data_IF_738332023999
#
_entry.id   IF_738332023999
#
_cell.length_a   1.000
_cell.length_b   1.000
_cell.length_c   1.000
_cell.angle_alpha   90.00
_cell.angle_beta   90.00
_cell.angle_gamma   90.00
#
_symmetry.space_group_name_H-M   'P 1'
#
loop_
_entity.id
_entity.type
_entity.pdbx_description
1 polymer ?
#
# COMPACT_ATOMS: atom_id res chain seq x y z
N UNK A 1 -39.23 -1.40 -13.01
CA UNK A 1 -38.19 -2.60 -13.17
C UNK A 1 -36.95 -2.13 -13.77
N UNK A 2 -36.77 -1.46 -14.31
CA UNK A 2 -35.33 -1.03 -14.57
C UNK A 2 -34.41 0.15 -13.67
N UNK A 3 -35.44 0.89 -13.92
CA UNK A 3 -35.24 2.08 -13.35
C UNK A 3 -35.06 1.94 -11.29
N UNK A 4 -35.62 0.99 -11.07
CA UNK A 4 -35.67 0.65 -9.57
C UNK A 4 -34.82 -0.10 -9.30
N UNK A 5 -34.00 -0.91 -10.18
CA UNK A 5 -32.67 -1.96 -9.98
C UNK A 5 -31.63 -0.86 -10.22
N UNK A 6 -31.26 -0.32 -11.32
CA UNK A 6 -30.53 1.09 -11.66
C UNK A 6 -30.55 1.81 -9.89
N UNK A 7 -31.53 2.51 -9.42
CA UNK A 7 -31.58 3.26 -8.24
C UNK A 7 -30.95 2.29 -7.27
N UNK A 8 -30.83 1.10 -7.13
CA UNK A 8 -30.89 0.21 -5.94
C UNK A 8 -29.11 -0.52 -5.95
N UNK A 9 -28.70 -1.09 -7.24
CA UNK A 9 -27.78 -1.25 -7.73
C UNK A 9 -26.11 -0.37 -7.66
N UNK A 10 -26.41 0.83 -7.64
CA UNK A 10 -25.86 2.10 -8.02
C UNK A 10 -25.94 3.41 -6.64
N UNK A 11 -26.74 2.35 -5.60
CA UNK A 11 -26.73 3.12 -4.05
C UNK A 11 -25.74 2.31 -3.43
N UNK A 12 -24.35 3.24 -3.28
CA UNK A 12 -23.08 2.84 -2.60
C UNK A 12 -23.38 2.35 -1.14
N UNK A 13 -24.15 2.89 -0.78
CA UNK A 13 -24.65 1.91 0.47
C UNK A 13 -25.04 0.80 0.57
N UNK A 14 -26.02 0.53 -0.50
CA UNK A 14 -26.18 -1.06 -0.38
C UNK A 14 -25.21 -1.50 -0.91
N UNK A 15 -23.98 -1.23 -1.62
CA UNK A 15 -23.09 -2.30 -2.21
C UNK A 15 -21.90 -2.25 -1.25
N UNK A 16 -21.87 -1.19 -0.48
CA UNK A 16 -21.43 -1.41 1.19
C UNK A 16 -21.89 -2.31 1.60
N UNK A 17 -23.24 -2.83 2.38
CA UNK A 17 -23.50 -3.72 2.79
C UNK A 17 -23.24 -4.97 2.31
N UNK A 18 -23.50 -4.90 0.89
CA UNK A 18 -23.24 -6.59 0.13
C UNK A 18 -21.76 -6.81 0.77
N UNK A 19 -20.97 -5.76 0.33
CA UNK A 19 -19.53 -6.04 0.87
C UNK A 19 -19.30 -6.25 2.02
N UNK A 20 -19.93 -6.09 3.18
CA UNK A 20 -20.07 -6.61 4.61
C UNK A 20 -19.98 -7.94 5.15
N UNK A 21 -21.32 -7.66 4.41
CA UNK A 21 -21.86 -9.36 4.66
C UNK A 21 -20.97 -10.43 3.59
N UNK A 22 -20.30 -10.39 2.46
CA UNK A 22 -19.43 -11.19 1.62
C UNK A 22 -18.17 -10.99 2.78
N UNK A 23 -17.70 -10.13 3.05
CA UNK A 23 -16.15 -10.40 4.08
C UNK A 23 -16.78 -11.18 5.69
N UNK A 24 -18.23 -11.31 5.74
CA UNK A 24 -18.31 -11.96 7.00
C UNK A 24 -18.43 -13.32 6.75
N UNK A 25 -18.72 -13.67 5.57
CA UNK A 25 -19.36 -15.04 5.12
C UNK A 25 -18.30 -15.81 4.80
N UNK A 26 -16.99 -15.00 4.14
CA UNK A 26 -15.43 -15.57 3.44
C UNK A 26 -14.65 -15.70 5.13
N UNK A 27 -15.03 -14.82 6.01
CA UNK A 27 -14.47 -15.10 7.53
C UNK A 27 -15.02 -16.00 8.00
N UNK A 28 -16.18 -16.53 7.73
CA UNK A 28 -16.77 -17.86 8.79
C UNK A 28 -16.62 -19.19 7.96
N UNK A 29 -16.42 -19.00 6.58
CA UNK A 29 -15.64 -19.86 5.43
C UNK A 29 -13.92 -19.87 6.28
N UNK A 30 -13.50 -19.64 5.81
CA UNK A 30 -11.90 -19.73 6.00
C UNK A 30 -11.92 -20.17 8.08
N UNK A 31 -13.09 -19.76 9.01
CA UNK A 31 -12.94 -20.50 9.98
C UNK A 31 -13.11 -21.79 10.37
N UNK A 32 -13.10 -22.59 9.02
CA UNK A 32 -13.61 -24.12 8.93
C UNK A 32 -15.12 -24.62 8.85
N UNK A 33 -15.80 -23.50 8.71
CA UNK A 33 -17.57 -23.80 8.54
C UNK A 33 -17.77 -23.73 7.75
N UNK A 34 -17.52 -24.72 6.81
CA UNK A 34 -18.33 -24.77 5.48
C UNK A 34 -19.78 -25.62 5.26
N UNK A 35 -20.92 -24.72 5.22
CA UNK A 35 -21.82 -24.82 5.33
C UNK A 35 -22.79 -24.10 3.97
N UNK A 36 -23.58 -24.94 2.89
CA UNK A 36 -23.79 -24.61 2.46
C UNK A 36 -24.54 -23.25 1.52
N UNK A 37 -25.57 -22.76 2.66
CA UNK A 37 -26.08 -21.41 2.77
C UNK A 37 -24.88 -20.35 2.53
N UNK A 38 -23.90 -20.25 3.09
CA UNK A 38 -22.53 -19.88 3.10
C UNK A 38 -22.06 -19.72 1.49
N UNK A 39 -22.25 -20.73 0.81
CA UNK A 39 -21.48 -20.61 -0.10
C UNK A 39 -22.92 -20.06 -1.03
N UNK A 40 -24.09 -20.05 -1.00
CA UNK A 40 -24.62 -19.71 -1.92
C UNK A 40 -25.49 -18.46 -1.58
N UNK A 41 -25.11 -17.31 -0.62
CA UNK A 41 -25.03 -16.26 -0.09
C UNK A 41 -23.39 -15.84 -0.89
N UNK A 42 -22.09 -15.74 -0.74
CA UNK A 42 -21.27 -15.77 -1.38
C UNK A 42 -21.17 -15.87 -2.74
N UNK A 43 -21.79 -16.87 -4.04
CA UNK A 43 -22.03 -16.68 -5.17
C UNK A 43 -23.24 -15.33 -5.47
N UNK A 44 -24.53 -15.30 -4.29
CA UNK A 44 -25.40 -14.43 -4.61
C UNK A 44 -24.54 -12.93 -4.37
N UNK A 45 -23.40 -12.81 -3.72
CA UNK A 45 -22.84 -11.88 -3.68
C UNK A 45 -22.25 -10.97 -4.91
N UNK A 46 -21.94 -12.32 -5.30
CA UNK A 46 -20.43 -12.19 -6.44
C UNK A 46 -21.37 -11.72 -7.50
N UNK A 47 -22.94 -12.40 -7.87
CA UNK A 47 -23.60 -12.22 -9.06
C UNK A 47 -24.11 -10.74 -8.41
N UNK A 48 -24.34 -9.52 -7.62
CA UNK A 48 -24.52 -8.72 -7.39
C UNK A 48 -23.69 -7.70 -7.89
N UNK A 49 -22.26 -8.14 -7.45
CA UNK A 49 -21.14 -7.09 -7.89
C UNK A 49 -21.13 -7.16 -9.53
N UNK A 50 -21.28 -8.14 -10.10
CA UNK A 50 -20.93 -8.53 -11.25
C UNK A 50 -22.39 -7.84 -12.18
N UNK A 51 -23.43 -7.78 -11.33
CA UNK A 51 -24.44 -6.56 -12.41
C UNK A 51 -23.98 -5.39 -11.96
N UNK A 52 -23.74 -4.95 -10.96
CA UNK A 52 -23.21 -3.83 -10.93
C UNK A 52 -22.52 -2.80 -11.55
N UNK A 53 -21.54 -3.85 -11.79
CA UNK A 53 -19.92 -3.69 -13.22
C UNK A 53 -20.85 -3.33 -14.60
N UNK A 54 -21.73 -4.36 -14.41
CA UNK A 54 -22.19 -4.15 -16.11
C UNK A 54 -23.21 -2.99 -16.11
N UNK A 55 -24.15 -2.60 -14.88
CA UNK A 55 -24.89 -1.75 -15.13
C UNK A 55 -24.12 -0.11 -14.72
N UNK A 56 -22.99 -0.05 -14.55
CA UNK A 56 -22.11 1.09 -14.25
C UNK A 56 -21.28 0.89 -15.75
N UNK A 57 -20.66 -0.20 -16.31
CA UNK A 57 -20.54 -0.27 -17.71
C UNK A 57 -21.76 0.33 -19.08
N UNK A 58 -22.73 -0.05 -18.96
CA UNK A 58 -23.69 0.57 -19.89
C UNK A 58 -24.31 1.79 -19.23
N UNK A 59 -23.88 2.12 -18.37
CA UNK A 59 -24.68 3.76 -18.38
C UNK A 59 -23.81 4.48 -18.13
N UNK A 60 -22.24 4.24 -18.44
CA UNK A 60 -21.45 5.12 -18.08
C UNK A 60 -20.01 4.97 -19.27
N UNK A 61 -20.14 3.88 -20.25
CA UNK A 61 -19.63 3.42 -21.16
C UNK A 61 -18.58 2.71 -20.78
N UNK A 62 -17.73 1.67 -21.83
CA UNK A 62 -17.35 0.88 -21.61
C UNK A 62 -15.68 1.75 -21.36
N UNK A 63 -15.14 2.83 -21.71
CA UNK A 63 -14.29 3.55 -21.85
C UNK A 63 -14.24 4.63 -21.07
N UNK A 64 -15.71 5.08 -20.51
CA UNK A 64 -15.16 5.64 -19.20
C UNK A 64 -14.75 5.22 -17.92
N UNK A 65 -15.66 3.80 -17.65
CA UNK A 65 -15.25 2.93 -16.70
C UNK A 65 -14.22 2.51 -16.72
N UNK A 66 -13.22 2.01 -17.50
CA UNK A 66 -11.87 1.73 -17.40
C UNK A 66 -10.76 2.92 -17.26
N UNK A 67 -11.28 4.06 -17.54
CA UNK A 67 -10.54 4.86 -17.66
C UNK A 67 -10.25 5.87 -16.57
N UNK A 68 -11.31 5.07 -15.20
CA UNK A 68 -11.63 5.57 -13.64
C UNK A 68 -11.14 4.94 -13.28
N UNK A 69 -9.70 5.23 -11.76
CA UNK A 69 -9.29 4.27 -11.33
C UNK A 69 -10.11 3.26 -10.43
N UNK A 70 -11.03 4.05 -9.54
CA UNK A 70 -11.62 3.11 -9.06
C UNK A 70 -13.12 2.07 -9.46
N UNK A 71 -13.33 2.51 -10.63
CA UNK A 71 -14.21 1.24 -11.43
C UNK A 71 -13.35 0.76 -11.78
N UNK A 72 -12.15 0.81 -12.24
CA UNK A 72 -11.25 -0.12 -13.11
C UNK A 72 -10.72 -0.95 -12.29
N UNK A 73 -10.48 -0.52 -10.92
CA UNK A 73 -9.93 -1.23 -9.76
C UNK A 73 -10.98 -2.64 -9.23
N UNK A 74 -11.96 -2.04 -9.24
CA UNK A 74 -13.18 -3.03 -8.79
C UNK A 74 -14.25 -4.17 -10.12
N UNK A 75 -13.80 -3.54 -11.32
CA UNK A 75 -13.92 -4.05 -12.42
C UNK A 75 -12.72 -5.40 -12.55
N UNK A 76 -11.65 -5.18 -11.96
CA UNK A 76 -10.74 -6.09 -11.73
C UNK A 76 -10.96 -7.20 -10.44
N UNK A 77 -11.58 -6.36 -9.69
CA UNK A 77 -11.71 -7.28 -8.53
C UNK A 77 -12.70 -8.41 -8.66
N UNK A 78 -13.68 -8.10 -9.66
CA UNK A 78 -14.73 -9.08 -10.09
C UNK A 78 -14.49 -9.90 -10.85
N UNK A 79 -13.49 -9.32 -11.96
CA UNK A 79 -13.13 -10.17 -13.08
C UNK A 79 -12.49 -11.33 -12.20
N UNK A 80 -11.17 -10.95 -11.54
CA UNK A 80 -10.37 -12.24 -10.56
C UNK A 80 -10.86 -13.05 -10.11
N UNK A 81 -12.60 -12.94 -9.64
CA UNK A 81 -13.32 -13.32 -8.76
C UNK A 81 -14.16 -13.79 -9.46
N UNK A 82 -14.47 -14.27 -10.55
CA UNK A 82 -15.39 -15.00 -11.57
C UNK A 82 -14.94 -16.31 -11.63
N UNK A 83 -13.49 -16.92 -11.42
CA UNK A 83 -13.43 -18.16 -11.17
C UNK A 83 -14.16 -19.05 -10.20
N UNK A 84 -13.86 -18.26 -9.36
CA UNK A 84 -14.59 -18.98 -7.62
C UNK A 84 -15.28 -19.50 -7.44
N UNK A 85 -16.44 -18.95 -8.27
CA UNK A 85 -18.10 -19.31 -8.65
C UNK A 85 -18.01 -20.61 -9.86
N UNK A 86 -16.85 -20.99 -10.59
CA UNK A 86 -16.88 -22.13 -11.11
C UNK A 86 -16.71 -23.46 -10.70
N UNK A 87 -15.66 -23.16 -9.39
CA UNK A 87 -15.20 -24.18 -9.31
C UNK A 87 -15.61 -24.89 -8.06
N UNK A 88 -17.12 -24.63 -7.46
CA UNK A 88 -17.74 -25.92 -7.09
C UNK A 88 -18.32 -26.59 -7.43
N UNK A 89 -18.48 -26.21 -8.61
CA UNK A 89 -19.14 -27.01 -9.72
C UNK A 89 -18.02 -28.40 -10.75
N UNK A 90 -16.55 -27.64 -10.40
CA UNK A 90 -15.61 -28.26 -11.19
C UNK A 90 -14.99 -29.55 -9.98
N UNK A 91 -15.12 -30.80 -10.85
CA UNK A 91 -14.11 -32.01 -9.98
C UNK A 91 -13.07 -31.76 -9.88
N UNK A 92 -12.67 -31.99 -8.51
CA UNK A 92 -11.38 -31.44 -7.22
C UNK A 92 -10.15 -32.22 -7.87
N UNK A 93 -10.68 -33.33 -8.20
CA UNK A 93 -9.32 -34.46 -9.46
C UNK A 93 -9.06 -33.80 -9.86
N UNK A 94 -9.18 -33.18 -11.00
CA UNK A 94 -8.80 -32.33 -12.19
C UNK A 94 -7.93 -31.49 -12.22
N UNK A 95 -7.63 -30.48 -10.74
CA UNK A 95 -6.84 -29.12 -10.77
C UNK A 95 -6.06 -29.38 -10.06
N UNK A 96 -5.04 -29.08 -9.99
CA UNK A 96 -3.65 -28.84 -9.52
C UNK A 96 -3.94 -27.94 -7.99
N UNK A 97 -3.72 -28.65 -6.38
CA UNK A 97 -4.04 -28.25 -5.54
C UNK A 97 -3.74 -26.37 -5.08
N UNK A 98 -2.64 -26.05 -6.28
CA UNK A 98 -2.04 -24.68 -5.97
C UNK A 98 -2.80 -23.96 -6.79
N UNK A 99 -3.96 -24.37 -7.62
CA UNK A 99 -4.80 -23.40 -8.78
C UNK A 99 -6.17 -23.20 -7.75
N UNK A 100 -6.55 -24.68 -6.83
CA UNK A 100 -7.46 -24.15 -6.08
C UNK A 100 -7.42 -23.01 -5.17
N UNK A 101 -6.26 -23.39 -4.16
CA UNK A 101 -6.11 -22.51 -3.43
C UNK A 101 -5.44 -20.39 -3.97
N UNK A 102 -5.34 -20.57 -4.83
CA UNK A 102 -5.34 -19.46 -5.95
C UNK A 102 -7.02 -18.68 -6.22
N UNK A 103 -7.90 -19.34 -6.09
CA UNK A 103 -9.74 -19.07 -6.44
C UNK A 103 -9.78 -18.80 -5.29
N UNK A 104 -9.37 -19.21 -3.89
CA UNK A 104 -9.67 -19.07 -2.55
C UNK A 104 -9.52 -17.88 -2.24
N UNK A 105 -7.88 -17.49 -2.72
CA UNK A 105 -7.19 -16.41 -2.60
C UNK A 105 -8.01 -15.45 -3.02
N UNK A 106 -8.34 -15.69 -4.19
CA UNK A 106 -8.98 -14.45 -5.04
C UNK A 106 -10.14 -13.98 -4.51
N UNK A 107 -11.15 -14.58 -3.86
CA UNK A 107 -12.25 -14.22 -2.89
C UNK A 107 -11.55 -13.35 -1.67
N UNK A 108 -10.63 -13.49 -1.31
CA UNK A 108 -10.38 -12.57 -0.19
C UNK A 108 -9.69 -11.16 -0.46
N UNK A 109 -9.22 -11.20 -1.65
CA UNK A 109 -8.53 -10.02 -2.21
C UNK A 109 -9.63 -9.05 -2.86
N UNK A 110 -11.23 -9.60 -2.99
CA UNK A 110 -12.44 -8.55 -2.88
C UNK A 110 -12.77 -7.76 -2.17
N UNK A 111 -12.21 -8.10 -0.68
CA UNK A 111 -12.76 -7.37 0.44
C UNK A 111 -11.45 -6.07 0.45
N UNK A 112 -10.82 -5.49 -0.17
CA UNK A 112 -10.16 -4.60 -1.20
C UNK A 112 -11.24 -3.41 -1.78
N UNK A 113 -12.08 -4.23 -1.97
CA UNK A 113 -13.41 -3.43 -2.21
C UNK A 113 -13.91 -2.32 -1.50
N UNK A 114 -13.67 -2.45 0.04
CA UNK A 114 -14.05 -1.40 0.68
C UNK A 114 -13.24 -0.21 1.13
N UNK A 115 -11.82 0.03 0.58
CA UNK A 115 -11.22 1.06 0.35
C UNK A 115 -11.67 2.51 -0.56
N UNK A 116 -12.78 1.89 -1.60
CA UNK A 116 -13.32 2.35 -2.42
C UNK A 116 -14.45 3.67 -1.29
N UNK A 117 -14.98 3.29 -0.33
CA UNK A 117 -15.62 4.15 0.63
C UNK A 117 -14.92 5.08 1.56
N UNK A 118 -13.92 4.64 1.73
CA UNK A 118 -12.86 5.59 2.63
C UNK A 118 -12.31 6.37 2.24
N UNK A 119 -12.84 8.28 2.35
CA UNK A 119 -12.66 9.49 2.20
C UNK A 119 -10.78 9.18 2.23
N UNK A 120 -10.49 10.36 0.84
CA UNK A 120 -9.26 10.69 1.21
C UNK A 120 -8.25 9.46 0.72
N UNK A 121 -8.46 7.91 0.48
CA UNK A 121 -7.64 6.79 0.12
C UNK A 121 -6.96 7.32 -1.04
N UNK A 122 -7.76 7.90 -2.34
CA UNK A 122 -6.99 8.22 -3.15
C UNK A 122 -5.82 9.29 -2.99
N UNK A 123 -5.83 10.13 -2.46
CA UNK A 123 -4.87 11.06 -1.29
C UNK A 123 -3.71 10.66 -1.11
N UNK A 124 -3.98 9.75 0.05
CA UNK A 124 -3.22 8.62 0.64
C UNK A 124 -1.92 7.68 -0.48
N UNK A 125 -3.48 7.15 -1.24
CA UNK A 125 -1.95 6.42 -2.27
C UNK A 125 -0.95 6.89 -3.04
N UNK A 126 -1.67 8.39 -3.26
CA UNK A 126 -0.90 9.60 -4.05
C UNK A 126 0.20 9.67 -3.08
N UNK A 127 0.20 10.09 -2.27
CA UNK A 127 1.44 10.36 -1.38
C UNK A 127 2.33 9.09 -1.24
N UNK A 128 1.47 8.10 -0.75
CA UNK A 128 2.32 6.84 -1.05
C UNK A 128 3.42 6.51 -2.35
N UNK A 129 2.84 6.67 -3.13
CA UNK A 129 3.23 6.15 -4.65
C UNK A 129 4.47 7.87 -4.82
N UNK A 130 4.55 8.99 -4.33
CA UNK A 130 5.15 10.24 -4.37
C UNK A 130 6.50 9.73 -3.45
N UNK A 131 6.33 9.25 -2.33
CA UNK A 131 6.91 8.67 -1.15
C UNK A 131 7.72 7.81 -1.91
N UNK A 132 7.42 6.79 -2.49
CA UNK A 132 8.08 5.31 -2.65
C UNK A 132 9.11 6.04 -4.15
N UNK A 133 8.69 7.01 -5.05
CA UNK A 133 9.19 7.51 -6.23
C UNK A 133 10.50 8.28 -5.45
N UNK A 134 10.63 9.06 -4.49
CA UNK A 134 11.27 9.82 -4.02
C UNK A 134 12.45 9.34 -3.08
N UNK A 135 11.30 8.80 -2.50
CA UNK A 135 12.47 7.89 -1.71
C UNK A 135 13.57 6.24 -2.29
N UNK A 136 13.17 6.20 -3.46
CA UNK A 136 13.47 5.23 -4.39
C UNK A 136 14.65 4.84 -4.65
N UNK A 137 15.65 5.82 -4.42
CA UNK A 137 17.32 6.28 -4.57
C UNK A 137 17.46 5.18 -3.14
N UNK A 138 17.25 5.78 -2.35
CA UNK A 138 17.60 5.16 -0.88
C UNK A 138 16.93 3.81 -0.84
N UNK A 139 16.07 3.42 -1.02
CA UNK A 139 15.73 2.08 -1.15
C UNK A 139 16.36 1.28 -2.26
N UNK A 140 16.83 1.94 -3.23
CA UNK A 140 17.38 1.05 -3.99
C UNK A 140 19.28 0.92 -3.60
N UNK A 141 19.72 1.81 -2.84
CA UNK A 141 21.35 1.71 -2.05
C UNK A 141 20.85 1.02 -0.76
N UNK A 142 19.74 0.69 -0.41
CA UNK A 142 19.79 -0.65 0.88
C UNK A 142 19.28 -1.76 0.13
N UNK A 143 18.98 -1.65 -0.93
CA UNK A 143 18.71 -3.10 -1.58
C UNK A 143 19.94 -3.55 -2.14
N UNK A 144 20.86 -2.47 -3.02
CA UNK A 144 22.02 -3.09 -3.35
C UNK A 144 23.13 -3.56 -2.38
N UNK A 145 22.69 -2.39 -0.80
CA UNK A 145 23.98 -3.27 0.39
C UNK A 145 23.59 -4.47 0.91
N UNK A 146 22.29 -4.71 0.68
CA UNK A 146 21.43 -5.95 1.28
C UNK A 146 21.70 -7.09 0.67
N UNK A 147 22.44 -7.34 -0.84
CA UNK A 147 22.77 -8.27 -1.90
C UNK A 147 24.12 -8.00 -1.73
N UNK A 148 24.87 -7.23 -1.35
CA UNK A 148 26.29 -7.18 -1.11
C UNK A 148 26.79 -7.93 -0.56
N UNK A 149 26.49 -7.57 1.41
CA UNK A 149 26.57 -8.31 2.25
C UNK A 149 25.77 -9.58 2.48
N UNK A 150 24.80 -10.06 1.74
CA UNK A 150 24.50 -11.35 1.60
C UNK A 150 25.55 -12.11 0.46
N UNK A 151 26.21 -12.00 -0.74
CA UNK A 151 26.95 -12.35 -1.40
C UNK A 151 28.11 -12.46 -0.45
N UNK A 152 28.90 -11.32 0.53
CA UNK A 152 29.82 -11.40 1.32
C UNK A 152 29.63 -12.50 2.74
N UNK A 153 29.02 -12.71 3.31
CA UNK A 153 28.67 -13.38 3.92
C UNK A 153 28.29 -14.91 3.41
N UNK A 154 27.40 -15.15 2.32
CA UNK A 154 27.51 -16.63 1.15
C UNK A 154 29.29 -17.17 1.26
N UNK A 155 30.03 -15.76 0.53
CA UNK A 155 31.62 -16.43 0.62
C UNK A 155 31.77 -16.62 2.25
N UNK A 156 31.99 -16.17 3.35
CA UNK A 156 32.78 -16.20 4.14
C UNK A 156 31.90 -17.65 5.63
N UNK A 157 30.79 -17.78 5.19
CA UNK A 157 30.03 -18.92 6.45
C UNK A 157 29.51 -19.70 5.41
N UNK A 158 29.52 -20.42 4.25
CA UNK A 158 29.14 -21.10 3.52
C UNK A 158 29.50 -22.43 4.30
N UNK A 159 30.83 -22.51 4.27
CA UNK A 159 30.93 -24.23 5.60
C UNK A 159 30.99 -24.01 6.03
N UNK A 160 30.30 -22.92 6.97
CA UNK A 160 30.47 -23.12 8.34
C UNK A 160 28.74 -23.04 8.87
N UNK A 161 28.01 -22.59 8.13
CA UNK A 161 26.34 -22.52 8.10
C UNK A 161 25.65 -22.42 7.07
N UNK A 162 25.30 -23.89 6.61
CA UNK A 162 24.73 -24.04 5.31
C UNK A 162 23.26 -23.48 5.24
N UNK A 163 22.59 -23.60 6.24
CA UNK A 163 20.91 -23.57 6.53
C UNK A 163 20.98 -22.16 6.17
N UNK A 164 22.18 -20.97 6.71
CA UNK A 164 21.86 -19.63 6.40
C UNK A 164 22.85 -19.04 5.53
N UNK A 165 23.56 -19.70 4.90
CA UNK A 165 24.67 -18.79 4.24
C UNK A 165 24.96 -19.94 2.87
N UNK A 166 24.19 -21.64 2.87
CA UNK A 166 24.95 -22.11 1.94
C UNK A 166 24.28 -21.69 0.27
N UNK A 167 23.71 -20.59 0.23
CA UNK A 167 23.35 -20.19 -1.24
C UNK A 167 23.05 -19.05 -0.99
N UNK A 168 23.00 -18.26 -2.23
CA UNK A 168 23.25 -16.36 -2.12
C UNK A 168 22.03 -15.97 -1.77
N UNK A 169 20.84 -17.13 -2.20
CA UNK A 169 19.30 -16.81 -1.87
C UNK A 169 19.40 -16.90 -0.44
N UNK A 170 19.44 -17.56 0.12
CA UNK A 170 19.72 -18.13 1.46
C UNK A 170 20.63 -16.83 2.52
N UNK A 171 21.99 -16.33 2.05
CA UNK A 171 22.03 -15.25 2.26
C UNK A 171 21.93 -14.42 2.48
N UNK A 172 21.23 -13.91 1.28
CA UNK A 172 20.94 -12.25 0.92
C UNK A 172 19.29 -12.51 2.30
N UNK A 173 18.79 -13.41 2.28
CA UNK A 173 17.33 -13.93 3.21
C UNK A 173 18.10 -13.70 4.74
N UNK A 174 18.60 -13.99 5.05
CA UNK A 174 19.46 -14.26 6.13
C UNK A 174 19.93 -12.27 6.88
N UNK A 175 20.72 -11.75 5.64
CA UNK A 175 21.22 -10.76 6.11
C UNK A 175 19.82 -9.74 5.86
N UNK A 176 18.81 -10.14 5.23
CA UNK A 176 17.58 -8.99 5.64
C UNK A 176 17.23 -9.22 6.89
N UNK A 177 16.81 -10.48 7.29
CA UNK A 177 16.83 -10.24 8.86
C UNK A 177 17.34 -9.74 9.72
N UNK A 178 18.62 -9.93 9.19
CA UNK A 178 20.12 -9.19 10.32
C UNK A 178 19.20 -7.75 9.90
N UNK A 179 19.38 -7.15 8.94
CA UNK A 179 18.72 -5.75 8.84
C UNK A 179 17.56 -5.21 9.39
N UNK A 180 16.45 -6.31 9.05
CA UNK A 180 15.30 -6.20 9.87
C UNK A 180 15.17 -6.18 11.38
N UNK A 181 15.97 -6.42 11.94
CA UNK A 181 16.64 -6.74 13.37
C UNK A 181 15.76 -8.30 13.51
N UNK A 182 15.27 -9.01 12.68
CA UNK A 182 14.41 -9.89 13.16
C UNK A 182 15.02 -11.60 13.47
N UNK A 183 15.21 -11.88 14.26
CA UNK A 183 16.31 -12.95 15.14
C UNK A 183 17.43 -12.74 14.56
N UNK A 184 18.23 -11.59 15.14
CA UNK A 184 19.41 -11.66 13.95
C UNK A 184 20.37 -12.20 15.29
N UNK A 185 20.10 -12.28 16.24
CA UNK A 185 20.98 -13.36 17.58
C UNK A 185 21.28 -14.93 16.88
N UNK A 186 20.23 -15.27 16.68
CA UNK A 186 20.04 -16.54 15.98
C UNK A 186 20.90 -17.03 15.05
N UNK A 187 21.34 -16.38 14.22
CA UNK A 187 22.57 -16.16 12.62
C UNK A 187 23.80 -16.07 13.43
N UNK A 188 24.51 -15.08 14.24
CA UNK A 188 25.53 -15.24 14.48
C UNK A 188 25.57 -16.36 15.68
N UNK A 189 24.89 -16.65 16.51
CA UNK A 189 25.02 -17.85 17.31
C UNK A 189 25.15 -19.24 16.80
N UNK A 190 24.56 -19.79 15.64
CA UNK A 190 24.22 -20.58 14.97
C UNK A 190 25.63 -20.55 14.50
N UNK A 191 26.49 -19.79 13.64
CA UNK A 191 27.74 -19.58 13.12
C UNK A 191 28.88 -19.91 14.23
N UNK A 192 28.30 -19.10 15.66
CA UNK A 192 29.88 -19.44 16.77
C UNK A 192 29.84 -20.73 17.16
N UNK A 193 28.77 -21.31 17.37
CA UNK A 193 28.30 -23.13 18.00
C UNK A 193 29.51 -23.71 17.03
N UNK A 194 29.13 -23.50 15.42
CA UNK A 194 30.42 -24.23 14.22
C UNK A 194 31.81 -24.29 14.45
N UNK A 195 32.04 -23.51 14.70
CA UNK A 195 33.75 -22.39 14.48
C UNK A 195 34.24 -22.05 16.38
N UNK A 196 35.50 -21.98 16.06
CA UNK A 196 36.24 -21.73 17.45
C UNK A 196 35.96 -20.77 18.02
N UNK A 197 36.10 -20.79 19.68
CA UNK A 197 35.68 -20.07 20.32
C UNK A 197 36.12 -17.95 19.75
N UNK A 198 37.07 -18.08 19.27
CA UNK A 198 37.99 -16.50 19.08
C UNK A 198 36.99 -16.35 17.30
N UNK A 199 36.99 -16.65 16.61
CA UNK A 199 36.20 -16.50 15.75
C UNK A 199 34.47 -16.63 15.87
N UNK A 200 34.10 -17.56 16.49
CA UNK A 200 32.45 -17.30 17.20
C UNK A 200 32.73 -15.44 18.13
N UNK A 201 33.34 -15.20 18.74
CA UNK A 201 33.47 -13.49 19.01
C UNK A 201 33.20 -12.94 18.30
N UNK A 202 34.09 -12.92 17.62
CA UNK A 202 34.69 -11.97 16.19
C UNK A 202 33.10 -11.93 15.05
N UNK A 203 32.78 -12.72 14.76
CA UNK A 203 31.45 -13.63 14.03
C UNK A 203 30.30 -12.06 14.83
N UNK A 204 29.97 -12.80 16.31
CA UNK A 204 28.84 -11.70 17.03
C UNK A 204 29.17 -10.40 17.43
N UNK A 205 30.66 -9.90 17.18
CA UNK A 205 30.60 -8.51 17.01
C UNK A 205 30.36 -8.02 15.54
N UNK A 206 31.46 -8.78 14.45
CA UNK A 206 30.75 -7.89 13.05
C UNK A 206 28.88 -7.98 12.91
N UNK A 207 28.29 -9.39 12.92
CA UNK A 207 27.16 -9.21 13.18
C UNK A 207 26.11 -8.03 14.23
N UNK A 208 26.92 -7.70 15.00
CA UNK A 208 26.28 -6.50 16.04
C UNK A 208 26.81 -5.00 15.26
N UNK A 209 27.79 -4.83 14.41
CA UNK A 209 28.34 -3.90 14.12
C UNK A 209 27.18 -3.76 12.81
N UNK A 210 26.99 -5.01 12.03
CA UNK A 210 25.89 -4.85 10.83
C UNK A 210 24.53 -4.64 10.91
N UNK A 211 24.34 -5.13 12.42
CA UNK A 211 22.74 -4.59 12.95
C UNK A 211 22.59 -3.91 12.99
N UNK A 212 23.85 -2.67 13.97
CA UNK A 212 23.61 -1.21 13.86
C UNK A 212 23.74 0.08 13.29
N UNK A 213 24.80 -0.39 11.82
CA UNK A 213 24.89 0.26 10.95
C UNK A 213 23.78 -0.22 10.15
N UNK A 214 22.96 -1.30 9.38
CA UNK A 214 22.44 -0.96 8.33
C UNK A 214 21.31 -1.47 9.17
N UNK A 215 20.99 -2.16 10.09
CA UNK A 215 19.59 -2.22 11.19
C UNK A 215 18.72 -1.15 11.66
N UNK A 216 19.44 -1.14 12.62
CA UNK A 216 18.94 0.18 13.59
C UNK A 216 19.15 1.17 12.53
N UNK A 217 20.54 2.17 12.32
CA UNK A 217 20.43 2.80 11.44
C UNK A 217 19.85 3.32 10.23
N UNK A 218 20.27 1.61 9.37
CA UNK A 218 19.99 2.48 8.01
C UNK A 218 18.23 2.32 8.08
N UNK A 219 17.25 1.42 8.70
CA UNK A 219 16.20 1.72 8.57
C UNK A 219 15.43 2.65 9.21
N UNK A 220 16.95 3.43 10.16
CA UNK A 220 15.91 4.95 11.03
C UNK A 220 15.95 5.88 9.97
N UNK A 221 16.99 5.83 8.73
CA UNK A 221 17.08 6.65 7.86
C UNK A 221 16.57 6.67 6.61
N UNK A 222 15.65 5.43 6.36
CA UNK A 222 14.73 4.57 5.18
C UNK A 222 13.80 5.11 5.96
N UNK A 223 13.09 5.26 7.27
CA UNK A 223 12.12 5.91 7.38
C UNK A 223 11.61 7.56 7.69
N UNK A 224 12.76 8.00 7.75
CA UNK A 224 13.02 9.40 8.14
C UNK A 224 13.05 10.18 6.74
N UNK A 225 13.80 9.80 5.34
CA UNK A 225 13.34 9.88 4.49
C UNK A 225 12.22 9.77 3.46
N UNK A 226 11.32 8.94 3.90
CA UNK A 226 9.90 8.33 3.87
C UNK A 226 9.00 9.35 4.17
N UNK A 227 8.77 9.76 5.52
CA UNK A 227 8.31 10.49 6.34
C UNK A 227 8.51 11.79 5.67
N UNK A 228 9.73 12.27 5.37
CA UNK A 228 9.91 13.74 4.28
C UNK A 228 9.30 13.76 3.49
N UNK A 229 9.74 13.02 2.57
CA UNK A 229 8.59 12.70 1.57
C UNK A 229 6.97 13.03 1.98
N UNK A 230 6.37 12.02 2.32
CA UNK A 230 5.18 11.98 2.55
C UNK A 230 4.86 13.46 3.14
N UNK A 231 5.17 14.17 3.86
CA UNK A 231 4.75 15.54 4.70
C UNK A 231 5.33 16.36 3.57
N UNK A 232 6.37 16.39 2.81
CA UNK A 232 6.68 17.89 1.69
C UNK A 232 5.74 18.39 0.94
N UNK A 233 4.27 16.98 0.58
CA UNK A 233 3.51 17.24 0.14
C UNK A 233 2.46 18.43 0.77
N UNK A 234 2.33 18.32 1.93
CA UNK A 234 1.33 19.38 2.96
C UNK A 234 2.11 20.08 2.92
N UNK A 235 3.63 20.71 2.72
CA UNK A 235 4.11 21.98 2.94
C UNK A 235 3.97 22.90 1.63
N UNK A 236 4.18 21.99 0.06
CA UNK A 236 3.77 22.70 -1.14
C UNK A 236 2.69 23.36 -1.16
N UNK A 237 1.44 22.64 -0.25
CA UNK A 237 0.15 23.33 -0.34
C UNK A 237 -0.31 24.54 0.66
N UNK A 238 0.64 24.19 1.88
CA UNK A 238 1.06 25.88 2.52
C UNK A 238 1.50 26.36 2.13
N UNK A 239 2.34 26.43 1.23
CA UNK A 239 3.44 27.38 0.94
C UNK A 239 2.42 28.07 -0.76
N UNK A 240 1.63 27.45 -1.23
CA UNK A 240 0.46 27.91 -2.05
C UNK A 240 -0.18 29.00 -1.27
N UNK A 241 -0.88 28.45 -0.65
CA UNK A 241 -1.52 29.43 0.34
C UNK A 241 -0.86 30.49 1.18
N UNK A 242 0.22 30.40 1.59
CA UNK A 242 1.53 31.17 1.98
C UNK A 242 1.19 32.83 1.35
N UNK A 243 2.19 32.01 -0.47
CA UNK A 243 1.94 33.20 -1.66
C UNK A 243 0.36 33.42 -2.24
N UNK A 244 -0.90 32.98 -2.03
CA UNK A 244 -1.59 33.40 -2.21
C UNK A 244 -2.16 34.53 -0.96
N UNK A 245 -1.90 34.45 0.22
CA UNK A 245 -2.27 35.48 1.19
C UNK A 245 -0.96 36.71 0.92
N UNK A 246 0.05 36.37 0.91
CA UNK A 246 0.58 37.72 0.61
C UNK A 246 0.46 38.70 -0.32
N UNK A 247 0.38 38.11 -1.51
CA UNK A 247 -0.72 38.60 -2.88
C UNK A 247 -1.52 39.89 -2.46
N UNK A 248 -2.49 38.82 -1.66
CA UNK A 248 -3.51 39.59 -0.94
C UNK A 248 -3.60 40.62 -0.17
N UNK A 249 -2.50 40.69 0.64
CA UNK A 249 -1.93 41.46 1.56
C UNK A 249 -1.24 42.57 0.64
N UNK A 250 -0.22 42.35 -0.08
CA UNK A 250 0.01 43.53 -0.74
C UNK A 250 -0.93 44.38 -1.49
N UNK A 251 -1.98 43.80 -2.47
CA UNK A 251 -2.83 44.48 -2.68
C UNK A 251 -3.52 45.50 -1.74
N UNK A 252 -3.81 44.71 -0.88
CA UNK A 252 -4.93 45.24 0.50
C UNK A 252 -3.84 46.88 0.74
N UNK A 253 -2.58 46.31 1.17
CA UNK A 253 -1.31 47.90 1.55
C UNK A 253 -1.54 48.66 -0.13
N UNK A 254 -1.68 48.15 -0.97
CA UNK A 254 -1.65 49.36 -2.43
C UNK A 254 -3.51 49.99 -2.17
N UNK A 255 -4.66 49.22 -1.85
CA UNK A 255 -5.15 49.90 -1.75
C UNK A 255 -5.29 50.93 -0.57
N UNK A 256 -5.15 50.53 0.38
CA UNK A 256 -4.92 51.66 1.57
C UNK A 256 -4.04 52.34 1.20
N UNK A 257 -2.94 52.88 0.26
CA UNK A 257 -1.99 53.77 0.19
C UNK A 257 -2.87 54.74 -0.72
N UNK A 258 -3.72 54.27 -1.92
CA UNK A 258 -4.32 54.75 -2.68
C UNK A 258 -5.28 55.43 -1.92
N UNK A 259 -6.58 54.97 -1.09
CA UNK A 259 -7.30 55.56 -0.15
C UNK A 259 -6.48 56.80 0.40
N UNK A 260 -5.60 56.94 1.54
CA UNK A 260 -4.80 57.63 1.78
C UNK A 260 -4.52 58.59 1.29
N UNK A 261 -4.34 58.83 -0.36
CA UNK A 261 -3.73 60.16 -0.91
C UNK A 261 -4.98 60.60 -1.49
N UNK A 262 -6.36 60.07 -1.44
CA UNK A 262 -7.37 60.30 -2.49
C UNK A 262 -8.04 61.14 -0.88
N UNK A 263 -7.96 61.07 0.69
CA UNK A 263 -8.16 61.39 1.66
C UNK A 263 -7.39 62.81 1.67
N UNK A 264 -6.03 62.39 1.62
CA UNK A 264 -5.55 63.70 1.47
C UNK A 264 -5.51 64.97 0.47
N UNK A 265 -5.89 64.80 -0.46
CA UNK A 265 -6.13 65.52 -1.53
C UNK A 265 -7.47 65.96 -1.42
N UNK A 266 -8.82 65.27 -1.12
CA UNK A 266 -10.09 65.74 0.08
C UNK A 266 -9.78 66.61 0.98
N UNK A 267 -9.04 66.59 1.85
CA UNK A 267 -8.81 67.28 2.65
C UNK A 267 -8.45 68.78 2.18
N UNK A 268 -7.63 68.80 1.34
CA UNK A 268 -6.87 70.31 0.74
C UNK A 268 -7.98 71.04 0.46
N UNK A 269 -8.99 70.43 -0.38
CA UNK A 269 -10.10 71.30 -1.12
C UNK A 269 -10.84 72.03 -0.34
N UNK A 270 -11.14 71.10 1.00
CA UNK A 270 -12.23 71.98 2.03
C UNK A 270 -11.57 72.74 2.73
N UNK A 271 -10.46 73.60 2.89
CA UNK A 271 -9.54 74.43 3.36
C UNK A 271 -9.47 75.76 2.88
N UNK A 272 -10.34 75.81 1.70
CA UNK A 272 -10.07 77.03 0.94
C UNK A 272 -11.80 77.85 0.82
#
# INVERSE_FOLDING_TARGET
MRRLLDKTLLNEHFILVVILINSVVIFVQESGVNHPVLLGVDMACTFIFLLEMICKQVRYGLRKYWSDGWDRMDGCLVLLSLPSLVVPFMDINTFNFSVILTFRLMRVIRFLRVFHFFPNVAQIGAGLRRALRDSGVVLIGFAVMLVLFGLINCSLYREVSEEYFGTPIRSIYSVFRVFTVEGWYEIPDAVAAATTPLVGRLTRLYFCLLLCCFGILGLSFINSVFVDAMVADNNDDVKEQLDRIEKQQERIEKQMEELREMMKTKGKDTDV
#
